data_IF_079911885230
#
_entry.id   IF_079911885230
#
_cell.length_a   1.000
_cell.length_b   1.000
_cell.length_c   1.000
_cell.angle_alpha   90.00
_cell.angle_beta   90.00
_cell.angle_gamma   90.00
#
_symmetry.space_group_name_H-M   'P 1'
#
loop_
_entity.id
_entity.type
_entity.pdbx_description
1 polymer ?
#
# COMPACT_ATOMS: atom_id res chain seq x y z
N UNK A 1 -9.77 -31.83 -10.68
CA UNK A 1 -9.22 -30.96 -9.32
C UNK A 1 -9.16 -30.83 -8.07
N UNK A 2 -8.90 -30.25 -7.32
CA UNK A 2 -8.57 -30.27 -6.20
C UNK A 2 -9.52 -28.83 -5.61
N UNK A 3 -10.18 -29.04 -4.72
CA UNK A 3 -11.28 -27.95 -3.75
C UNK A 3 -10.87 -27.89 -2.51
N UNK A 4 -10.65 -26.87 -1.98
CA UNK A 4 -10.36 -26.71 -0.69
C UNK A 4 -11.27 -25.13 -0.13
N UNK A 5 -12.04 -25.61 0.92
CA UNK A 5 -12.42 -24.52 2.14
C UNK A 5 -12.44 -24.15 3.17
N UNK A 6 -12.22 -23.42 4.33
CA UNK A 6 -12.08 -23.37 5.62
C UNK A 6 -12.13 -21.90 6.22
N UNK A 7 -13.11 -22.15 7.26
CA UNK A 7 -12.65 -20.62 7.99
C UNK A 7 -12.04 -20.19 8.51
N UNK A 8 -11.79 -18.69 7.73
CA UNK A 8 -10.20 -18.34 8.83
C UNK A 8 -10.96 -17.50 10.12
N UNK A 9 -10.24 -17.68 11.37
CA UNK A 9 -10.97 -17.76 12.79
C UNK A 9 -10.36 -16.47 13.28
N UNK A 10 -9.09 -16.16 12.69
CA UNK A 10 -7.86 -14.81 12.53
C UNK A 10 -7.00 -14.50 12.12
N UNK A 11 -6.36 -13.58 11.91
CA UNK A 11 -5.14 -13.09 11.67
C UNK A 11 -5.58 -12.26 10.02
N UNK A 12 -6.93 -11.79 9.86
CA UNK A 12 -7.74 -11.33 8.85
C UNK A 12 -8.15 -10.05 9.52
N UNK A 13 -8.30 -8.42 8.31
CA UNK A 13 -8.91 -7.20 9.07
C UNK A 13 -10.38 -7.47 9.28
N UNK A 14 -10.66 -6.81 10.23
CA UNK A 14 -12.14 -7.08 10.79
C UNK A 14 -12.92 -6.45 9.54
N UNK A 15 -14.41 -6.30 9.44
CA UNK A 15 -15.12 -5.75 8.17
C UNK A 15 -15.05 -4.56 8.66
N UNK A 16 -15.10 -4.16 10.03
CA UNK A 16 -15.26 -2.28 10.21
C UNK A 16 -14.05 -2.04 10.10
N UNK A 17 -12.67 -2.40 9.88
CA UNK A 17 -11.71 -2.08 9.14
C UNK A 17 -11.25 -1.83 7.92
N UNK A 18 -11.86 -3.07 7.40
CA UNK A 18 -12.28 -2.61 5.79
C UNK A 18 -12.98 -1.85 5.40
N UNK A 19 -14.20 -1.48 5.51
CA UNK A 19 -15.25 -0.87 5.25
C UNK A 19 -14.72 0.68 5.43
N UNK A 20 -13.13 1.23 6.76
CA UNK A 20 -13.12 2.34 6.88
C UNK A 20 -11.90 2.73 5.46
N UNK A 21 -11.48 1.37 5.42
CA UNK A 21 -10.46 1.58 4.43
C UNK A 21 -10.77 2.03 3.07
N UNK A 22 -12.10 1.03 2.79
CA UNK A 22 -12.71 1.18 1.32
C UNK A 22 -13.30 2.25 1.41
N UNK A 23 -14.12 2.75 2.24
CA UNK A 23 -14.57 4.37 2.14
C UNK A 23 -13.76 5.35 2.06
N UNK A 24 -12.59 5.29 2.48
CA UNK A 24 -11.62 6.46 2.40
C UNK A 24 -11.31 6.35 0.52
N UNK A 25 -10.93 4.92 0.16
CA UNK A 25 -9.85 5.22 -1.10
C UNK A 25 -11.18 5.36 -2.54
N UNK A 26 -12.13 4.54 -1.91
CA UNK A 26 -13.68 4.96 -2.97
C UNK A 26 -14.50 5.38 -2.98
N UNK A 27 -14.95 6.09 -1.40
CA UNK A 27 -16.27 6.90 -1.78
C UNK A 27 -17.54 6.47 -0.97
N UNK A 28 -17.55 4.72 -1.06
CA UNK A 28 -18.40 3.65 -0.79
C UNK A 28 -18.00 2.88 0.41
N UNK A 29 -18.55 3.07 0.65
CA UNK A 29 -18.87 2.48 2.63
C UNK A 29 -19.12 0.65 2.33
N UNK A 30 -20.19 0.42 1.39
CA UNK A 30 -20.40 -1.19 1.53
C UNK A 30 -19.90 -2.11 0.12
N UNK A 31 -18.96 -2.23 0.23
CA UNK A 31 -18.10 -3.08 -0.64
C UNK A 31 -18.28 -4.91 -0.28
N UNK A 32 -18.61 -5.73 -1.01
CA UNK A 32 -18.46 -7.02 -1.18
C UNK A 32 -16.99 -7.31 -1.57
N UNK A 33 -15.80 -7.20 -0.62
CA UNK A 33 -14.54 -8.05 -0.98
C UNK A 33 -14.36 -9.04 -0.88
N UNK A 34 -13.32 -9.28 -2.10
CA UNK A 34 -12.45 -10.78 -2.31
C UNK A 34 -11.09 -10.32 -2.59
N UNK A 35 -10.44 -10.85 -1.73
CA UNK A 35 -8.98 -10.83 -1.93
C UNK A 35 -8.49 -11.80 -2.37
N UNK A 36 -7.31 -12.34 -3.71
CA UNK A 36 -7.39 -13.22 -4.23
C UNK A 36 -5.89 -13.26 -4.90
N UNK A 37 -5.40 -14.26 -5.06
CA UNK A 37 -4.10 -14.39 -5.57
C UNK A 37 -4.16 -15.68 -6.85
N UNK A 38 -3.13 -15.84 -7.70
CA UNK A 38 -3.41 -16.95 -8.57
C UNK A 38 -1.89 -17.34 -8.85
N UNK A 39 -1.82 -18.79 -9.05
CA UNK A 39 -0.71 -19.44 -9.93
C UNK A 39 -0.89 -20.05 -10.75
N UNK A 40 0.82 -19.91 -11.53
CA UNK A 40 0.61 -19.89 -13.26
C UNK A 40 1.60 -20.98 -13.53
N UNK A 41 1.69 -21.26 -14.70
CA UNK A 41 2.66 -22.28 -15.11
C UNK A 41 4.02 -21.08 -15.56
N UNK A 42 3.79 -20.03 -15.70
CA UNK A 42 4.86 -19.21 -16.21
C UNK A 42 4.07 -17.67 -16.30
N UNK A 43 4.96 -16.75 -16.11
CA UNK A 43 4.28 -15.26 -16.72
C UNK A 43 4.00 -14.82 -18.15
N UNK A 44 3.73 -15.56 -19.09
CA UNK A 44 3.26 -15.16 -20.29
C UNK A 44 2.13 -15.49 -20.39
N UNK A 45 0.62 -15.01 -20.51
CA UNK A 45 -0.51 -15.09 -20.21
C UNK A 45 -1.14 -16.01 -21.84
N UNK A 46 -0.50 -15.91 -22.55
CA UNK A 46 -0.82 -16.25 -23.67
C UNK A 46 0.07 -17.30 -23.95
N UNK A 47 1.32 -18.24 -23.54
CA UNK A 47 1.90 -19.05 -23.42
C UNK A 47 1.74 -19.95 -22.67
N UNK A 48 1.24 -19.95 -21.19
CA UNK A 48 0.73 -20.45 -19.86
C UNK A 48 -0.15 -20.72 -19.70
N UNK A 49 -0.64 -21.44 -18.40
CA UNK A 49 -1.88 -21.72 -17.75
C UNK A 49 -2.41 -21.27 -16.58
N UNK A 50 -3.07 -20.96 -16.14
CA UNK A 50 -3.75 -20.95 -14.74
C UNK A 50 -3.70 -22.20 -13.90
N UNK A 51 -3.26 -22.40 -13.27
CA UNK A 51 -3.43 -24.19 -12.33
C UNK A 51 -3.99 -23.89 -11.00
N UNK A 52 -3.85 -22.56 -10.32
CA UNK A 52 -4.32 -22.94 -9.00
C UNK A 52 -4.69 -20.89 -8.32
N UNK A 53 -6.53 -20.99 -8.08
CA UNK A 53 -6.43 -19.46 -7.80
C UNK A 53 -6.75 -19.85 -6.17
N UNK A 54 -6.37 -18.91 -5.25
CA UNK A 54 -6.66 -18.64 -3.72
C UNK A 54 -7.23 -17.78 -3.39
N UNK A 55 -8.41 -17.67 -3.03
CA UNK A 55 -8.98 -16.60 -2.28
C UNK A 55 -9.91 -16.60 -1.01
N UNK A 56 -10.61 -15.14 -0.56
CA UNK A 56 -11.01 -14.60 0.65
C UNK A 56 -12.14 -14.14 -0.13
N UNK A 57 -13.10 -14.58 0.61
CA UNK A 57 -14.57 -13.70 0.76
C UNK A 57 -15.84 -13.87 2.14
N UNK A 58 -16.22 -13.17 1.89
CA UNK A 58 -17.36 -13.10 3.51
C UNK A 58 -18.27 -14.08 2.55
N UNK A 59 -18.68 -14.75 4.02
CA UNK A 59 -20.19 -16.22 3.59
C UNK A 59 -20.83 -16.30 5.08
N UNK A 60 -21.62 -16.21 5.61
CA UNK A 60 -22.27 -15.83 6.97
C UNK A 60 -21.66 -14.98 7.78
N UNK A 61 -21.20 -14.12 7.24
CA UNK A 61 -20.69 -12.69 7.95
C UNK A 61 -18.70 -13.55 8.85
N UNK A 62 -18.75 -14.03 8.19
CA UNK A 62 -17.22 -14.99 8.01
C UNK A 62 -16.31 -14.87 6.67
N UNK A 63 -15.05 -14.45 7.29
CA UNK A 63 -14.21 -14.43 5.96
C UNK A 63 -13.62 -16.13 5.74
N UNK A 64 -14.06 -16.82 4.95
CA UNK A 64 -13.74 -18.00 4.48
C UNK A 64 -12.68 -18.28 3.31
N UNK A 65 -11.89 -18.51 3.14
CA UNK A 65 -10.63 -19.00 2.58
C UNK A 65 -11.20 -20.43 1.49
N UNK A 66 -10.73 -19.85 -0.16
CA UNK A 66 -11.25 -21.41 -0.98
C UNK A 66 -9.89 -21.44 -2.50
N UNK A 67 -9.71 -22.38 -2.61
CA UNK A 67 -8.76 -22.98 -3.48
C UNK A 67 -9.32 -23.87 -4.39
N UNK A 68 -8.90 -23.65 -5.64
CA UNK A 68 -9.51 -24.34 -6.98
C UNK A 68 -7.93 -24.29 -7.66
N UNK A 69 -7.26 -25.72 -7.75
CA UNK A 69 -6.22 -26.59 -8.07
C UNK A 69 -6.32 -27.29 -9.17
N UNK A 70 -6.16 -26.89 -10.28
CA UNK A 70 -6.03 -28.30 -11.84
C UNK A 70 -4.82 -28.98 -11.23
N UNK A 71 -5.78 -30.17 -11.49
CA UNK A 71 -4.93 -31.71 -11.85
C UNK A 71 -4.31 -31.86 -12.95
N UNK A 72 -4.93 -31.42 -13.92
CA UNK A 72 -4.16 -30.74 -15.28
C UNK A 72 -4.27 -30.02 -15.84
N UNK A 73 -3.83 -29.73 -17.59
CA UNK A 73 -4.38 -28.60 -17.96
C UNK A 73 -5.74 -27.78 -18.66
N UNK A 74 -6.65 -29.35 -18.65
CA UNK A 74 -7.88 -29.12 -18.94
C UNK A 74 -8.63 -28.86 -18.19
N UNK A 75 -8.65 -28.36 -17.33
CA UNK A 75 -9.37 -27.95 -15.53
C UNK A 75 -9.07 -26.62 -16.00
N UNK A 76 -8.07 -25.70 -16.45
CA UNK A 76 -8.24 -24.05 -16.70
C UNK A 76 -9.49 -23.74 -16.94
N UNK A 77 -10.31 -23.96 -17.44
CA UNK A 77 -11.63 -23.81 -17.72
C UNK A 77 -12.42 -23.65 -16.75
N UNK A 78 -12.47 -24.70 -15.83
CA UNK A 78 -13.38 -24.86 -15.24
C UNK A 78 -13.45 -24.40 -13.98
N UNK A 79 -11.95 -23.96 -13.55
CA UNK A 79 -11.43 -23.32 -12.22
C UNK A 79 -12.13 -21.38 -12.97
N UNK A 80 -11.53 -21.21 -14.02
CA UNK A 80 -12.04 -19.49 -14.64
C UNK A 80 -13.41 -19.72 -14.35
N UNK A 81 -14.54 -20.67 -14.59
CA UNK A 81 -15.85 -20.45 -14.67
C UNK A 81 -16.45 -20.65 -13.03
N UNK A 82 -15.78 -21.23 -12.65
CA UNK A 82 -15.88 -21.26 -10.77
C UNK A 82 -15.80 -20.15 -10.13
N UNK A 83 -14.53 -19.55 -10.57
CA UNK A 83 -14.32 -18.15 -9.92
C UNK A 83 -14.87 -17.18 -10.14
N UNK A 84 -15.16 -16.91 -11.64
CA UNK A 84 -16.17 -16.30 -12.45
C UNK A 84 -17.63 -15.93 -11.47
N UNK A 85 -18.03 -17.09 -11.08
CA UNK A 85 -19.37 -17.17 -10.10
C UNK A 85 -18.94 -17.16 -8.77
N UNK A 86 -17.74 -17.11 -8.16
CA UNK A 86 -17.25 -16.74 -7.07
C UNK A 86 -17.49 -15.30 -6.88
N UNK A 87 -16.97 -14.87 -8.16
CA UNK A 87 -17.01 -13.28 -8.43
C UNK A 87 -18.27 -12.40 -8.63
N UNK A 88 -19.55 -13.68 -8.41
CA UNK A 88 -20.77 -12.32 -8.98
C UNK A 88 -21.11 -11.76 -7.85
N UNK A 89 -20.98 -12.10 -6.61
CA UNK A 89 -21.26 -11.28 -5.64
C UNK A 89 -20.10 -10.40 -4.88
N UNK A 90 -19.13 -10.07 -5.27
CA UNK A 90 -17.68 -9.07 -5.04
C UNK A 90 -18.13 -8.01 -5.99
N UNK A 91 -17.92 -6.61 -5.30
CA UNK A 91 -17.77 -5.66 -6.13
C UNK A 91 -16.48 -4.92 -5.90
N UNK A 92 -15.39 -5.54 -5.04
CA UNK A 92 -14.28 -5.09 -4.50
C UNK A 92 -13.53 -6.50 -5.02
N UNK A 93 -11.74 -6.06 -5.44
CA UNK A 93 -11.03 -6.79 -5.48
C UNK A 93 -9.96 -5.98 -4.90
N UNK A 94 -9.37 -7.06 -4.16
CA UNK A 94 -8.18 -6.87 -2.68
C UNK A 94 -6.86 -7.92 -3.42
N UNK A 95 -5.80 -7.48 -3.90
CA UNK A 95 -4.36 -8.13 -4.27
C UNK A 95 -3.51 -7.86 -4.15
N UNK A 96 -2.00 -8.33 -4.85
CA UNK A 96 -0.42 -7.51 -4.69
C UNK A 96 -0.18 -8.04 -5.75
N UNK A 97 -0.15 -6.84 -6.59
CA UNK A 97 0.52 -6.05 -7.37
C UNK A 97 -0.35 -6.87 -8.71
N UNK A 98 -1.65 -7.46 -8.61
CA UNK A 98 -2.60 -8.01 -9.30
C UNK A 98 -3.18 -7.35 -10.30
N UNK A 99 -3.25 -5.72 -10.18
CA UNK A 99 -4.11 -5.00 -11.17
C UNK A 99 -2.77 -5.01 -12.33
N UNK A 100 -1.29 -5.74 -12.17
CA UNK A 100 -0.61 -5.65 -13.38
C UNK A 100 0.07 -7.31 -13.53
N UNK A 101 -0.43 -7.89 -13.04
CA UNK A 101 -0.20 -9.29 -13.80
C UNK A 101 -1.76 -10.30 -13.42
N UNK A 102 -2.58 -10.48 -12.21
CA UNK A 102 -3.28 -11.51 -12.00
C UNK A 102 -4.45 -11.32 -12.37
N UNK A 103 -4.85 -9.38 -12.81
CA UNK A 103 -6.12 -9.64 -13.35
C UNK A 103 -5.71 -9.43 -15.02
N UNK A 104 -4.78 -8.85 -15.34
CA UNK A 104 -4.43 -8.70 -16.94
C UNK A 104 -4.25 -10.50 -17.43
N UNK A 105 -3.68 -11.04 -16.53
CA UNK A 105 -3.56 -13.05 -16.92
C UNK A 105 -4.74 -13.55 -16.61
N UNK A 106 -5.43 -13.31 -16.15
CA UNK A 106 -6.83 -14.07 -15.98
C UNK A 106 -7.98 -13.20 -16.95
N UNK A 107 -7.92 -11.96 -17.49
CA UNK A 107 -8.33 -11.33 -18.48
C UNK A 107 -7.80 -11.88 -19.79
N UNK A 108 -6.88 -12.56 -20.49
CA UNK A 108 -6.15 -13.40 -21.35
C UNK A 108 -6.81 -14.78 -21.32
N UNK A 109 -7.01 -15.12 -20.11
CA UNK A 109 -7.59 -16.75 -20.02
C UNK A 109 -8.93 -16.37 -20.27
N UNK A 110 -9.85 -15.91 -19.41
CA UNK A 110 -10.82 -15.57 -20.11
C UNK A 110 -11.54 -16.04 -21.35
N UNK A 111 -10.50 -14.40 -22.27
CA UNK A 111 -11.10 -14.03 -23.48
C UNK A 111 -10.31 -15.59 -24.33
N UNK A 112 -9.48 -16.35 -23.77
CA UNK A 112 -9.20 -17.81 -24.57
C UNK A 112 -10.50 -18.78 -24.50
N UNK A 113 -10.86 -18.94 -23.16
CA UNK A 113 -12.04 -20.08 -23.64
C UNK A 113 -13.59 -18.54 -23.96
N UNK A 114 -13.53 -17.52 -24.26
CA UNK A 114 -14.54 -17.12 -24.58
C UNK A 114 -15.59 -17.14 -23.41
N UNK A 115 -14.90 -16.52 -21.89
CA UNK A 115 -16.03 -16.54 -20.94
C UNK A 115 -15.86 -15.05 -21.01
N UNK A 116 -16.89 -14.78 -20.78
CA UNK A 116 -17.25 -13.06 -20.31
C UNK A 116 -16.43 -12.79 -19.29
N UNK A 117 -15.64 -11.65 -18.86
CA UNK A 117 -14.67 -11.20 -18.09
C UNK A 117 -15.26 -10.51 -16.72
N UNK A 118 -15.50 -11.54 -15.66
CA UNK A 118 -16.26 -10.72 -13.88
C UNK A 118 -15.48 -10.07 -13.57
N UNK A 119 -14.65 -9.39 -14.34
CA UNK A 119 -13.77 -8.08 -13.50
C UNK A 119 -14.21 -6.14 -14.49
N UNK A 120 -15.44 -6.72 -14.82
CA UNK A 120 -16.20 -5.12 -15.50
C UNK A 120 -17.04 -5.21 -14.16
N UNK A 121 -17.32 -3.64 -14.40
CA UNK A 121 -17.45 -2.73 -13.35
C UNK A 121 -17.45 -2.59 -11.51
N UNK A 122 -16.15 -3.68 -11.35
CA UNK A 122 -15.63 -4.18 -9.79
C UNK A 122 -14.83 -3.10 -9.78
N UNK A 123 -13.87 -2.74 -8.31
CA UNK A 123 -12.99 -1.92 -8.02
C UNK A 123 -11.83 -2.82 -7.45
N UNK A 124 -10.83 -2.19 -7.78
CA UNK A 124 -9.65 -2.94 -7.47
C UNK A 124 -8.53 -1.98 -6.39
N UNK A 125 -8.25 -3.04 -5.56
CA UNK A 125 -7.48 -2.51 -4.47
C UNK A 125 -6.30 -2.85 -4.52
N UNK A 126 -5.12 -2.42 -5.39
CA UNK A 126 -4.00 -3.31 -5.67
C UNK A 126 -2.69 -3.05 -4.23
N UNK A 127 -2.69 -3.55 -3.18
CA UNK A 127 -1.87 -3.36 -2.03
C UNK A 127 -0.87 -2.73 -2.49
N UNK A 128 -0.03 -3.78 -3.65
CA UNK A 128 1.59 -3.03 -3.72
C UNK A 128 1.57 -1.88 -4.32
N UNK A 129 0.87 -1.52 -5.19
CA UNK A 129 0.81 0.08 -5.36
C UNK A 129 0.21 1.08 -4.46
N UNK A 130 -0.50 0.78 -4.17
CA UNK A 130 -1.35 1.78 -2.94
C UNK A 130 -0.17 1.21 -1.37
N UNK A 131 0.26 0.40 -1.46
CA UNK A 131 1.59 0.74 -0.29
C UNK A 131 2.66 1.66 -0.42
N UNK A 132 3.20 1.26 -1.56
CA UNK A 132 4.93 1.33 -1.93
C UNK A 132 4.90 2.94 -0.86
N UNK A 133 4.04 3.95 -1.30
CA UNK A 133 4.69 5.28 -0.65
C UNK A 133 5.56 4.80 0.78
N UNK A 134 5.17 4.00 1.32
CA UNK A 134 5.81 3.24 2.71
C UNK A 134 6.86 2.77 2.82
N UNK A 135 7.17 2.24 1.69
CA UNK A 135 8.64 1.82 1.64
C UNK A 135 9.59 2.84 2.59
N UNK A 136 9.76 4.26 2.34
CA UNK A 136 10.95 5.04 3.05
C UNK A 136 9.86 5.21 4.00
N UNK A 137 8.63 5.90 4.53
CA UNK A 137 8.36 5.79 5.95
C UNK A 137 9.16 4.78 6.72
N UNK A 138 8.83 3.39 6.75
CA UNK A 138 8.55 2.29 7.17
C UNK A 138 10.13 1.60 7.34
N UNK A 139 10.76 2.58 6.34
CA UNK A 139 12.03 1.75 5.55
C UNK A 139 12.23 0.23 5.67
N UNK A 140 11.06 0.13 4.78
CA UNK A 140 11.21 -1.30 4.39
C UNK A 140 12.31 -2.03 3.06
N UNK A 141 12.41 -3.25 3.83
CA UNK A 141 14.15 -3.54 2.57
C UNK A 141 13.53 -3.37 1.20
N UNK A 142 12.11 -4.20 0.95
CA UNK A 142 11.92 -4.21 -0.35
C UNK A 142 9.95 -4.55 -0.07
N UNK A 143 9.81 -4.10 -1.03
CA UNK A 143 8.08 -4.09 -1.44
C UNK A 143 8.06 -5.34 -1.71
N UNK A 144 7.80 -6.16 -1.22
CA UNK A 144 7.51 -7.75 -1.34
C UNK A 144 6.80 -7.66 -0.32
N UNK A 145 5.64 -9.18 -0.26
CA UNK A 145 5.01 -9.22 0.93
C UNK A 145 5.44 -9.71 2.05
N UNK A 146 7.00 -10.59 2.08
CA UNK A 146 6.98 -11.44 2.86
C UNK A 146 8.29 -10.30 4.11
N UNK A 147 8.49 -9.27 3.35
CA UNK A 147 8.99 -7.92 3.79
C UNK A 147 8.00 -7.27 4.65
N UNK A 148 6.76 -7.23 4.22
CA UNK A 148 5.84 -6.26 4.95
C UNK A 148 5.17 -7.24 6.32
N UNK A 149 5.61 -8.13 6.04
CA UNK A 149 5.09 -9.50 7.02
C UNK A 149 6.26 -9.97 8.14
N UNK A 150 7.41 -9.40 7.13
CA UNK A 150 8.67 -9.08 8.68
C UNK A 150 8.57 -7.79 9.54
N UNK A 151 8.20 -7.08 8.38
CA UNK A 151 7.93 -5.60 9.35
C UNK A 151 6.83 -5.70 10.70
N UNK A 152 5.88 -6.59 10.20
CA UNK A 152 4.61 -6.79 11.40
C UNK A 152 4.94 -7.90 12.49
N UNK A 153 6.13 -8.06 12.85
CA UNK A 153 6.29 -9.29 12.97
C UNK A 153 6.14 -10.39 12.71
N UNK A 154 5.55 -10.87 11.92
CA UNK A 154 4.72 -12.03 11.17
C UNK A 154 6.67 -13.18 10.79
N UNK A 155 5.89 -14.20 11.64
CA UNK A 155 7.47 -15.16 11.13
C UNK A 155 7.24 -16.51 10.91
N UNK A 156 5.54 -16.83 10.62
CA UNK A 156 5.27 -18.04 10.81
C UNK A 156 5.06 -18.50 8.72
N UNK A 157 5.93 -18.26 7.80
CA UNK A 157 5.47 -18.00 6.74
C UNK A 157 6.30 -19.21 6.34
N UNK A 158 6.37 -20.46 5.68
CA UNK A 158 7.32 -21.28 5.29
C UNK A 158 7.52 -21.28 4.05
N UNK A 159 7.12 -20.62 2.93
CA UNK A 159 6.90 -21.02 1.57
C UNK A 159 7.17 -19.42 1.35
N UNK A 160 8.63 -19.54 0.61
CA UNK A 160 9.47 -17.98 -0.14
C UNK A 160 9.41 -17.63 -1.53
N UNK A 161 8.85 -18.95 -2.26
CA UNK A 161 9.77 -18.81 -3.38
C UNK A 161 8.99 -18.91 -4.70
N UNK A 162 7.77 -18.29 -4.95
CA UNK A 162 6.39 -18.77 -6.08
C UNK A 162 7.88 -19.48 -7.48
N UNK A 163 8.48 -19.40 -7.63
CA UNK A 163 9.44 -19.44 -8.75
C UNK A 163 9.53 -21.57 -8.27
N UNK A 164 9.42 -21.57 -7.64
CA UNK A 164 9.25 -23.29 -7.05
C UNK A 164 8.17 -23.99 -7.25
N UNK A 165 7.39 -23.50 -6.86
CA UNK A 165 5.77 -23.19 -7.23
C UNK A 165 5.53 -24.43 -8.28
N UNK A 166 6.08 -23.67 -9.45
CA UNK A 166 5.86 -23.84 -10.97
C UNK A 166 6.54 -25.82 -10.81
N UNK A 167 7.71 -25.57 -10.68
CA UNK A 167 8.53 -26.98 -10.33
C UNK A 167 8.11 -27.78 -9.65
N UNK A 168 7.05 -27.76 -8.60
CA UNK A 168 6.23 -28.57 -7.55
C UNK A 168 5.01 -29.12 -8.72
N UNK A 169 4.57 -27.82 -9.17
CA UNK A 169 3.33 -27.88 -9.53
C UNK A 169 3.26 -29.36 -11.04
N UNK A 170 4.66 -29.31 -12.08
CA UNK A 170 5.40 -29.54 -12.88
C UNK A 170 5.81 -31.13 -12.58
N UNK A 171 5.84 -31.32 -11.16
CA UNK A 171 6.46 -32.61 -10.41
C UNK A 171 4.99 -33.11 -9.91
N UNK A 172 4.38 -32.47 -9.55
CA UNK A 172 2.87 -32.83 -9.24
C UNK A 172 2.17 -33.64 -10.21
N UNK A 173 1.98 -32.97 -11.61
CA UNK A 173 1.54 -33.32 -12.80
C UNK A 173 1.90 -34.95 -13.49
N UNK A 174 2.92 -35.17 -13.03
CA UNK A 174 3.88 -36.36 -13.24
C UNK A 174 3.61 -37.85 -12.20
N UNK A 175 3.69 -36.98 -10.89
CA UNK A 175 3.34 -37.93 -9.78
C UNK A 175 2.07 -38.25 -9.21
N UNK A 176 1.40 -37.23 -8.83
CA UNK A 176 0.23 -36.96 -8.71
C UNK A 176 0.13 -37.25 -6.96
N UNK A 177 1.42 -36.92 -6.24
CA UNK A 177 1.12 -37.24 -4.75
C UNK A 177 0.67 -35.88 -3.92
N UNK A 178 0.37 -36.25 -2.84
CA UNK A 178 -0.60 -35.67 -2.11
C UNK A 178 0.54 -34.65 -1.65
N UNK A 179 1.41 -34.59 -0.82
CA UNK A 179 2.80 -34.17 0.07
C UNK A 179 2.74 -32.83 -0.60
N UNK A 180 2.87 -33.12 -2.61
CA UNK A 180 3.32 -31.93 -3.62
C UNK A 180 2.43 -31.11 -3.70
N UNK A 181 1.13 -31.72 -3.73
CA UNK A 181 -0.31 -30.73 -3.77
C UNK A 181 -0.49 -30.33 -2.47
N UNK A 182 0.00 -30.49 -1.52
CA UNK A 182 -0.02 -29.78 -0.11
C UNK A 182 0.93 -28.85 0.20
N UNK A 183 1.78 -28.57 -0.58
CA UNK A 183 3.05 -27.52 -0.07
C UNK A 183 2.52 -26.65 -1.58
N UNK A 184 1.92 -27.03 -2.60
CA UNK A 184 1.57 -26.15 -3.79
C UNK A 184 0.43 -24.94 -3.22
N UNK A 185 -0.63 -25.94 -2.13
CA UNK A 185 -1.80 -25.42 -2.18
C UNK A 185 -1.10 -24.50 -0.57
N UNK A 186 -0.66 -24.85 0.20
CA UNK A 186 0.21 -24.22 1.23
C UNK A 186 0.78 -22.60 0.88
N UNK A 187 1.46 -22.67 -0.21
CA UNK A 187 1.70 -21.59 -0.48
C UNK A 187 1.04 -20.53 -1.15
N UNK A 188 -0.12 -20.98 -1.61
CA UNK A 188 -1.16 -19.33 -2.35
C UNK A 188 -2.17 -19.94 -1.32
N UNK A 189 -1.96 -20.08 0.09
CA UNK A 189 -2.79 -19.87 1.40
C UNK A 189 -1.93 -18.68 2.12
N UNK A 190 -0.82 -18.94 2.41
CA UNK A 190 0.02 -18.52 2.57
C UNK A 190 0.35 -16.75 1.98
N UNK A 191 0.32 -16.57 0.58
CA UNK A 191 -0.14 -15.36 -0.03
C UNK A 191 -1.13 -15.01 0.02
N UNK A 192 -1.77 -15.58 0.31
CA UNK A 192 -3.73 -14.76 0.50
C UNK A 192 -4.23 -14.36 1.70
N UNK A 193 -3.62 -15.56 2.53
CA UNK A 193 -3.49 -14.57 4.44
C UNK A 193 -2.97 -13.62 4.53
N UNK A 194 -1.69 -13.74 4.09
CA UNK A 194 -0.17 -12.56 4.08
C UNK A 194 -1.25 -11.06 3.60
N UNK A 195 -2.17 -11.40 2.19
CA UNK A 195 -2.82 -9.59 1.75
C UNK A 195 -3.51 -9.15 3.02
N UNK A 196 -4.40 -10.11 4.03
CA UNK A 196 -5.36 -9.96 5.16
C UNK A 196 -4.64 -9.01 6.15
N UNK A 197 -3.39 -10.19 6.70
CA UNK A 197 -2.44 -9.48 7.18
C UNK A 197 -1.35 -8.16 7.34
N UNK A 198 -1.53 -7.77 6.08
CA UNK A 198 -0.63 -6.60 5.31
C UNK A 198 -2.06 -5.55 5.55
N UNK A 199 -3.17 -5.65 5.48
CA UNK A 199 -4.42 -4.78 5.23
C UNK A 199 -4.53 -3.62 5.91
N UNK A 200 -4.00 -3.54 7.10
CA UNK A 200 -4.11 -2.79 8.12
C UNK A 200 -2.63 -1.99 8.07
N UNK A 201 -1.80 -2.33 7.54
CA UNK A 201 -0.47 -1.41 6.60
C UNK A 201 -1.42 -0.15 6.23
N UNK A 202 -2.31 -0.18 5.51
CA UNK A 202 -2.99 0.98 5.17
C UNK A 202 -3.11 2.60 6.41
N UNK A 203 -2.91 1.88 7.57
CA UNK A 203 -3.27 3.23 8.11
C UNK A 203 -1.70 4.11 8.50
N UNK A 204 -1.09 3.57 7.92
CA UNK A 204 0.36 4.53 7.91
C UNK A 204 0.42 5.51 7.09
N UNK A 205 -0.89 5.37 5.61
CA UNK A 205 -1.29 6.37 4.98
C UNK A 205 -1.51 7.71 5.11
N UNK A 206 -2.95 6.97 6.50
CA UNK A 206 -3.48 8.45 7.24
C UNK A 206 -2.45 9.40 7.40
N UNK A 207 -1.29 8.85 7.49
CA UNK A 207 -0.13 10.37 7.38
C UNK A 207 -0.01 11.63 6.49
N UNK A 208 -0.03 10.25 4.85
CA UNK A 208 0.55 11.00 4.14
C UNK A 208 -0.76 11.62 3.39
N UNK A 209 -2.07 11.39 3.67
CA UNK A 209 -3.28 12.08 3.60
C UNK A 209 -3.31 13.24 4.39
N UNK A 210 -3.04 13.29 5.39
CA UNK A 210 -3.33 14.54 6.40
C UNK A 210 -4.47 13.80 7.31
N UNK A 211 -5.22 12.63 7.20
CA UNK A 211 -5.88 12.00 8.47
C UNK A 211 -5.76 11.35 9.35
N UNK A 212 -5.60 13.01 10.07
CA UNK A 212 -5.03 13.09 11.84
C UNK A 212 -5.54 14.75 12.61
N UNK A 213 -5.72 14.42 13.59
CA UNK A 213 -5.81 15.87 14.05
C UNK A 213 -3.89 15.73 15.38
N UNK A 214 -4.13 17.48 15.33
CA UNK A 214 -3.32 17.45 15.69
C UNK A 214 -3.06 18.30 16.91
N UNK A 215 -2.81 17.22 18.08
CA UNK A 215 -3.54 17.36 19.53
C UNK A 215 -2.74 18.14 20.50
N UNK A 216 -1.70 18.51 20.04
CA UNK A 216 -0.81 19.22 20.99
C UNK A 216 0.64 19.41 20.35
N UNK A 217 0.98 20.83 20.28
CA UNK A 217 2.31 21.85 19.77
C UNK A 217 2.88 22.42 21.22
N UNK A 218 3.95 22.09 20.37
CA UNK A 218 5.10 23.06 21.62
C UNK A 218 6.27 23.45 20.40
N UNK A 219 7.19 24.59 20.63
CA UNK A 219 8.60 25.24 20.39
C UNK A 219 9.20 25.13 21.81
N UNK A 220 10.39 25.31 21.59
CA UNK A 220 11.24 24.47 22.91
C UNK A 220 12.54 25.36 22.29
N UNK A 221 12.97 26.14 21.01
CA UNK A 221 13.94 27.21 20.77
C UNK A 221 14.47 26.67 19.72
N UNK A 222 14.32 25.71 19.52
CA UNK A 222 15.45 24.58 18.83
C UNK A 222 14.54 24.11 17.86
N UNK A 223 13.13 23.32 18.70
CA UNK A 223 12.44 22.26 17.79
C UNK A 223 11.44 22.67 17.49
N UNK A 224 10.42 22.32 16.84
CA UNK A 224 8.86 22.31 16.44
C UNK A 224 8.32 20.57 17.28
N UNK A 225 7.76 20.68 17.86
CA UNK A 225 7.44 19.34 18.43
C UNK A 225 5.37 19.57 18.43
N UNK A 226 5.58 18.44 17.81
CA UNK A 226 3.55 17.74 17.65
C UNK A 226 3.90 16.59 17.58
N UNK A 227 2.21 16.45 18.46
CA UNK A 227 1.46 14.94 18.58
C UNK A 227 0.07 15.67 17.49
N UNK A 228 0.26 14.07 16.57
CA UNK A 228 -0.67 13.77 16.02
C UNK A 228 -1.83 12.72 16.36
N UNK A 229 -2.55 12.47 16.64
CA UNK A 229 -3.59 11.86 16.62
C UNK A 229 -4.32 10.88 15.18
N UNK A 230 -4.33 9.53 14.55
CA UNK A 230 -5.02 8.97 13.30
C UNK A 230 -6.19 8.19 13.95
N UNK A 231 -7.06 8.26 12.78
CA UNK A 231 -8.25 7.86 13.01
C UNK A 231 -8.42 6.00 13.06
N UNK A 232 -7.06 5.51 13.15
CA UNK A 232 -7.26 4.00 13.55
C UNK A 232 -5.80 3.58 14.20
N UNK A 233 -5.69 2.43 14.92
CA UNK A 233 -4.52 1.94 15.39
C UNK A 233 -3.35 1.69 13.98
N UNK A 234 -2.56 1.91 14.62
CA UNK A 234 -1.43 1.41 13.68
C UNK A 234 -1.01 -0.10 13.47
N UNK A 235 -0.62 -1.13 13.26
CA UNK A 235 -0.72 -2.68 13.42
C UNK A 235 0.77 -2.80 14.05
N UNK A 236 1.97 -1.77 13.73
CA UNK A 236 3.44 -2.13 14.43
C UNK A 236 3.77 -0.66 14.50
N UNK A 237 4.71 -0.52 15.63
CA UNK A 237 5.15 1.12 16.01
C UNK A 237 6.25 0.89 15.22
N UNK A 238 6.70 2.34 14.63
CA UNK A 238 7.74 2.46 13.66
C UNK A 238 8.50 3.98 14.43
N UNK A 239 9.90 4.01 13.74
CA UNK A 239 10.14 5.43 13.70
C UNK A 239 11.04 5.59 12.16
N UNK A 240 10.91 7.12 12.17
CA UNK A 240 11.89 7.70 10.96
C UNK A 240 12.49 9.11 11.33
N UNK A 241 13.38 9.18 10.75
CA UNK A 241 14.26 10.97 11.26
C UNK A 241 15.36 10.92 10.20
N UNK A 242 15.90 11.58 10.13
CA UNK A 242 17.04 12.76 9.29
C UNK A 242 17.58 13.39 10.73
N UNK A 243 18.71 14.51 9.86
CA UNK A 243 19.07 15.65 10.70
C UNK A 243 18.11 16.69 10.59
N UNK A 244 16.84 16.77 9.89
CA UNK A 244 15.91 17.48 10.33
C UNK A 244 14.46 17.57 11.08
N UNK A 245 14.46 16.25 10.80
CA UNK A 245 13.15 15.76 11.67
C UNK A 245 13.77 14.29 11.92
N UNK A 246 12.38 14.11 13.48
CA UNK A 246 12.09 12.52 14.01
C UNK A 246 10.85 12.36 14.19
N UNK A 247 10.62 11.52 13.23
CA UNK A 247 9.10 10.83 13.48
C UNK A 247 8.96 9.35 14.35
N UNK A 248 7.62 9.36 15.18
CA UNK A 248 7.40 8.15 15.73
C UNK A 248 5.97 7.97 15.38
N UNK A 249 5.74 6.35 15.44
CA UNK A 249 4.08 6.32 15.38
C UNK A 249 4.00 4.85 16.14
N UNK A 250 2.97 5.17 17.50
CA UNK A 250 2.43 4.16 17.86
C UNK A 250 1.26 3.96 18.60
N UNK A 251 0.09 3.19 18.24
CA UNK A 251 -1.16 2.93 18.59
C UNK A 251 -1.79 3.59 17.57
N UNK A 252 -2.58 4.63 18.30
CA UNK A 252 -2.86 6.24 17.10
C UNK A 252 -1.85 7.13 17.21
N UNK A 253 -0.98 7.17 18.23
CA UNK A 253 -0.41 8.26 18.04
C UNK A 253 1.23 8.27 17.10
N UNK A 254 1.38 9.55 16.89
CA UNK A 254 2.66 10.25 15.86
C UNK A 254 3.12 11.02 16.46
N UNK A 255 4.35 10.83 17.11
CA UNK A 255 5.16 12.21 17.85
C UNK A 255 6.28 12.75 16.68
N UNK A 256 5.76 14.16 16.38
CA UNK A 256 6.93 14.38 15.23
C UNK A 256 7.59 15.59 16.08
N UNK A 257 9.06 15.86 15.89
CA UNK A 257 10.08 16.89 16.23
C UNK A 257 10.60 17.17 15.01
N UNK A 258 10.59 18.64 14.38
CA UNK A 258 11.43 19.35 13.90
C UNK A 258 11.72 20.51 14.06
N UNK A 259 13.26 20.53 13.25
CA UNK A 259 14.19 21.32 13.94
C UNK A 259 14.19 22.10 13.07
N UNK A 260 13.89 23.55 13.89
CA UNK A 260 14.59 25.16 13.45
C UNK A 260 15.61 25.80 13.13
N UNK A 261 15.48 26.50 12.51
CA UNK A 261 16.86 27.41 12.35
C UNK A 261 16.51 28.65 12.54
N UNK A 262 17.20 29.23 13.42
CA UNK A 262 16.85 30.05 14.70
C UNK A 262 15.28 30.95 14.36
N UNK A 263 14.60 29.54 14.96
CA UNK A 263 13.10 30.07 15.09
C UNK A 263 12.12 29.95 14.00
N UNK A 264 12.53 29.24 13.05
CA UNK A 264 11.97 29.24 11.68
C UNK A 264 11.98 27.85 11.04
N UNK A 265 10.87 27.54 10.58
CA UNK A 265 10.42 26.57 9.92
C UNK A 265 10.60 26.48 8.51
N UNK A 266 10.77 25.90 7.63
CA UNK A 266 10.49 25.80 6.30
C UNK A 266 9.35 24.93 5.79
N UNK A 267 8.43 26.01 4.95
CA UNK A 267 7.71 25.53 4.25
C UNK A 267 7.57 24.94 3.10
N UNK A 268 7.57 23.93 2.59
CA UNK A 268 7.44 23.04 1.24
C UNK A 268 6.56 23.23 0.34
N UNK A 269 6.91 23.52 -0.79
CA UNK A 269 5.92 23.41 -2.25
C UNK A 269 6.27 22.21 -2.89
N UNK A 270 4.43 21.59 -3.19
CA UNK A 270 4.18 20.28 -4.25
C UNK A 270 5.08 20.67 -5.70
N UNK A 271 4.88 22.18 -6.20
CA UNK A 271 4.99 22.16 -8.12
C UNK A 271 6.22 23.14 -8.14
N UNK A 272 7.65 22.29 -7.27
CA UNK A 272 8.72 22.73 -7.50
C UNK A 272 9.24 23.44 -8.69
N UNK A 273 8.81 22.56 -9.87
CA UNK A 273 9.04 22.87 -11.16
C UNK A 273 8.15 24.51 -11.71
N UNK A 274 7.51 25.10 -10.90
CA UNK A 274 6.93 26.56 -10.97
C UNK A 274 7.58 27.35 -10.46
N UNK A 275 9.27 27.42 -9.77
CA UNK A 275 10.18 27.91 -9.06
C UNK A 275 11.56 27.74 -9.01
N UNK A 276 12.18 29.02 -9.10
CA UNK A 276 13.67 29.18 -8.79
C UNK A 276 14.11 28.99 -7.42
N UNK A 277 15.12 28.42 -7.21
CA UNK A 277 15.85 29.01 -5.67
C UNK A 277 16.65 29.77 -5.72
N UNK A 278 16.61 30.26 -5.20
CA UNK A 278 17.67 31.20 -4.78
C UNK A 278 18.91 31.08 -3.68
N UNK A 279 19.99 30.70 -3.94
CA UNK A 279 20.66 30.26 -3.08
C UNK A 279 21.70 31.22 -1.71
N UNK A 280 21.81 32.79 -2.53
CA UNK A 280 21.70 33.43 -1.55
C UNK A 280 21.36 34.21 -0.30
N UNK A 281 19.98 33.73 -0.39
CA UNK A 281 18.72 33.69 0.16
C UNK A 281 17.59 32.68 0.87
N UNK A 282 18.20 31.81 0.33
CA UNK A 282 18.25 30.39 0.91
C UNK A 282 16.68 30.09 1.10
N UNK A 283 16.08 30.53 -0.39
CA UNK A 283 14.97 30.12 -0.35
C UNK A 283 14.40 30.33 -2.01
N UNK A 284 12.51 29.92 -2.00
CA UNK A 284 12.23 30.08 -3.57
C UNK A 284 11.60 31.29 -4.26
N UNK A 285 11.43 31.76 -5.40
CA UNK A 285 10.34 32.51 -6.02
C UNK A 285 9.71 32.07 -6.62
N UNK A 286 8.40 32.57 -7.09
CA UNK A 286 7.81 31.48 -8.57
C UNK A 286 8.38 31.88 -9.74
N UNK A 287 8.60 31.30 -10.60
CA UNK A 287 9.41 31.96 -12.20
C UNK A 287 8.95 32.81 -12.93
N UNK A 288 7.57 33.03 -12.45
CA UNK A 288 6.70 34.43 -12.97
C UNK A 288 7.18 35.75 -13.17
N UNK A 289 7.72 35.64 -11.32
CA UNK A 289 8.52 37.04 -10.71
C UNK A 289 10.15 36.90 -10.40
N UNK A 290 10.14 35.76 -10.50
CA UNK A 290 12.34 35.60 -10.89
C UNK A 290 12.20 35.63 -11.98
N UNK A 291 11.85 35.82 -13.11
CA UNK A 291 12.45 36.06 -14.81
C UNK A 291 13.53 37.52 -15.15
N UNK A 292 13.41 38.54 -13.93
CA UNK A 292 14.34 39.50 -13.92
C UNK A 292 15.59 39.25 -12.87
N UNK A 293 15.90 38.21 -12.55
CA UNK A 293 16.87 37.62 -11.69
C UNK A 293 18.34 36.99 -12.57
N UNK A 294 19.51 37.24 -12.61
CA UNK A 294 20.16 37.11 -13.52
C UNK A 294 20.34 35.82 -13.10
N UNK A 295 20.59 34.84 -14.07
CA UNK A 295 20.52 33.10 -13.95
C UNK A 295 21.77 33.14 -12.82
N UNK A 296 22.68 33.25 -12.68
CA UNK A 296 23.69 33.29 -11.54
C UNK A 296 23.21 33.21 -9.92
N UNK A 297 22.34 34.21 -9.69
CA UNK A 297 21.90 34.04 -8.46
C UNK A 297 20.38 33.31 -8.56
N UNK A 298 20.10 32.16 -9.73
CA UNK A 298 18.79 31.73 -9.24
C UNK A 298 19.25 30.16 -10.02
N UNK A 299 19.07 29.24 -9.20
CA UNK A 299 18.74 27.64 -9.77
C UNK A 299 17.41 27.32 -10.10
N UNK A 300 16.81 25.84 -10.64
CA UNK A 300 15.71 25.53 -11.17
C UNK A 300 15.44 25.01 -9.33
N UNK A 301 14.21 25.01 -9.30
CA UNK A 301 13.89 24.40 -7.75
C UNK A 301 14.16 22.78 -7.76
N UNK A 302 14.24 22.54 -6.72
CA UNK A 302 14.12 20.79 -6.24
C UNK A 302 13.22 20.35 -5.60
N UNK A 303 12.58 19.15 -5.03
CA UNK A 303 11.51 18.67 -4.17
C UNK A 303 12.22 19.07 -2.44
N UNK A 304 14.25 19.24 -2.57
CA UNK A 304 14.14 19.37 -1.61
C UNK A 304 14.68 20.55 -1.58
N UNK A 305 14.54 21.84 -2.67
CA UNK A 305 15.39 23.28 -1.83
C UNK A 305 13.65 24.31 -2.62
N UNK A 306 12.58 23.23 -2.85
CA UNK A 306 11.38 24.13 -2.96
C UNK A 306 10.45 24.65 -1.89
N UNK A 307 10.98 25.80 -0.79
CA UNK A 307 10.81 25.82 0.53
C UNK A 307 10.80 27.44 0.47
N UNK A 308 9.56 28.34 1.65
CA UNK A 308 10.03 29.43 1.61
C UNK A 308 10.30 29.35 3.57
N UNK A 309 10.81 30.30 4.49
CA UNK A 309 11.35 30.11 5.59
C UNK A 309 9.94 31.07 6.49
N UNK A 310 9.39 30.82 7.69
CA UNK A 310 8.38 31.64 8.39
C UNK A 310 8.46 30.94 9.98
N UNK A 311 8.34 32.26 10.62
CA UNK A 311 8.56 32.00 12.15
C UNK A 311 7.83 30.99 13.05
N UNK A 312 8.28 30.21 14.05
CA UNK A 312 7.10 29.67 14.56
C UNK A 312 7.21 30.49 15.45
N UNK A 313 5.89 31.04 15.35
CA UNK A 313 4.76 31.95 16.37
C UNK A 313 4.08 31.36 17.23
N UNK A 314 3.60 31.70 18.28
CA UNK A 314 2.64 31.69 19.01
C UNK A 314 1.34 31.30 18.64
N UNK A 315 1.38 32.30 17.36
CA UNK A 315 -0.08 32.39 16.47
C UNK A 315 0.09 30.84 15.66
N UNK A 316 1.12 30.49 15.14
CA UNK A 316 1.31 29.57 14.38
C UNK A 316 1.20 28.15 15.60
N UNK A 317 1.54 28.48 16.78
CA UNK A 317 0.92 27.36 18.13
C UNK A 317 -0.26 26.91 18.09
N UNK A 318 -1.11 28.26 18.18
CA UNK A 318 -2.05 28.18 18.72
C UNK A 318 -3.33 27.78 17.46
N UNK A 319 -2.76 27.16 16.74
CA UNK A 319 -3.74 27.08 15.64
C UNK A 319 -3.19 25.70 14.99
N UNK A 320 -3.99 24.39 15.28
CA UNK A 320 -3.78 23.44 14.43
C UNK A 320 -4.66 23.25 13.32
N UNK A 321 -4.89 24.26 12.82
CA UNK A 321 -5.48 24.13 11.18
C UNK A 321 -4.08 24.64 10.63
N UNK A 322 -3.32 25.96 10.86
CA UNK A 322 -2.07 25.97 9.79
C UNK A 322 -0.98 24.85 9.96
N UNK A 323 -0.98 24.39 11.47
CA UNK A 323 -0.23 23.09 11.33
C UNK A 323 -0.69 22.21 10.52
N UNK A 324 -1.67 21.35 10.54
CA UNK A 324 -2.19 20.99 9.43
C UNK A 324 -2.00 21.31 8.47
N UNK A 325 -1.77 22.40 7.74
CA UNK A 325 -1.70 22.74 6.30
C UNK A 325 -0.39 22.96 6.48
N UNK A 326 0.47 23.13 7.14
CA UNK A 326 1.87 23.15 7.28
C UNK A 326 2.77 21.51 6.76
N UNK A 327 2.04 20.97 7.68
CA UNK A 327 2.23 19.19 7.65
C UNK A 327 1.71 18.57 6.34
N UNK A 328 0.46 18.90 5.41
CA UNK A 328 0.08 18.42 4.56
C UNK A 328 1.63 18.31 3.42
N UNK A 329 2.30 19.33 3.00
CA UNK A 329 3.67 18.88 2.13
C UNK A 329 4.74 18.90 2.78
N UNK A 330 4.98 19.56 4.08
CA UNK A 330 5.97 18.72 4.65
C UNK A 330 6.46 17.81 4.94
N UNK A 331 5.46 16.76 5.22
CA UNK A 331 5.99 15.16 6.00
C UNK A 331 6.20 14.52 4.91
N UNK A 332 5.41 15.22 3.13
CA UNK A 332 6.10 13.86 2.03
C UNK A 332 7.92 14.40 1.88
N UNK A 333 8.09 15.67 2.02
CA UNK A 333 9.17 16.23 1.75
C UNK A 333 10.38 15.73 2.43
N UNK A 334 9.73 16.05 3.88
CA UNK A 334 11.00 15.22 5.46
C UNK A 334 11.01 14.11 4.58
N UNK A 335 10.07 13.13 4.59
CA UNK A 335 10.34 11.80 4.51
C UNK A 335 10.55 11.22 3.45
N UNK A 336 10.92 11.66 2.39
CA UNK A 336 11.39 11.66 1.34
C UNK A 336 10.42 10.76 0.38
N UNK A 337 9.22 11.05 -0.19
CA UNK A 337 8.13 10.48 -0.72
C UNK A 337 7.20 11.25 -1.38
N UNK A 338 6.83 10.76 -2.42
CA UNK A 338 5.88 10.98 -3.01
C UNK A 338 6.18 12.08 -4.11
N UNK A 339 5.26 11.24 -5.71
CA UNK A 339 5.03 11.24 -6.85
C UNK A 339 3.40 11.43 -6.55
N UNK A 340 2.39 12.47 -6.42
CA UNK A 340 1.48 12.98 -6.28
C UNK A 340 0.43 12.35 -5.51
N UNK A 341 0.19 12.73 -4.64
CA UNK A 341 -1.61 12.28 -4.01
C UNK A 341 -2.60 11.69 -4.76
N UNK A 342 -2.78 10.71 -4.31
CA UNK A 342 -3.86 10.10 -5.68
C UNK A 342 -5.16 11.14 -5.54
#
# INVERSE_FOLDING_TARGET
MIVKKMPILQGFPDFETVKFFTGKFFQKYNFTPVFYDIETTGLSRNSTYLYLIGAVGIEDETWNFYQWMAENANEEETILRIFSQFLQQCDLLISYNGDRFDQPYLEARYEKYGISSPFTGKQSLDLYLTLKPLKSLLKLSAMKQPCMEEFLGIKDRIYDNGKECIKLYKYFLKKRDAFTADEILGHNLEDVLGLGRIFDMLGYLCIYDGDYEVTYSEFDGDNLILKLKLPCTLPQEFSNGNTDFYLTGKDEEINLIIKTTDGKLKQYYADYKDYYYLPEEDTVIPKSLGSGIDRKHRKAATKNTCYTWFTCSDAFLSSPVQQKQYLTYTLSCLIGTLKNPL
#
